data_IF_470837948501
#
_entry.id   IF_470837948501
#
_cell.length_a   1.000
_cell.length_b   1.000
_cell.length_c   1.000
_cell.angle_alpha   90.00
_cell.angle_beta   90.00
_cell.angle_gamma   90.00
#
_symmetry.space_group_name_H-M   'P 1'
#
loop_
_entity.id
_entity.type
_entity.pdbx_description
1 polymer ?
#
# COMPACT_ATOMS: atom_id res chain seq x y z
N UNK A 1 10.85 -0.29 -24.75
CA UNK A 1 12.37 0.01 -23.76
C UNK A 1 13.24 1.01 -24.79
N UNK A 2 13.95 0.71 -26.14
CA UNK A 2 14.90 1.33 -26.72
C UNK A 2 14.44 2.23 -26.81
N UNK A 3 12.81 2.81 -27.40
CA UNK A 3 12.72 4.37 -27.55
C UNK A 3 12.58 5.01 -26.52
N UNK A 4 12.51 4.49 -25.31
CA UNK A 4 12.92 5.59 -24.06
C UNK A 4 13.94 5.58 -23.48
N UNK A 5 14.80 5.23 -23.88
CA UNK A 5 16.48 4.86 -23.44
C UNK A 5 16.55 6.48 -24.20
N UNK A 6 16.39 6.20 -25.63
CA UNK A 6 16.84 7.46 -26.37
C UNK A 6 16.37 8.63 -26.25
N UNK A 7 15.04 8.88 -26.09
CA UNK A 7 14.25 10.04 -25.12
C UNK A 7 15.03 10.11 -24.38
N UNK A 8 15.63 9.57 -23.10
CA UNK A 8 16.80 9.95 -21.75
C UNK A 8 17.81 10.87 -22.49
N UNK A 9 18.39 9.51 -23.73
CA UNK A 9 19.86 10.96 -23.96
C UNK A 9 19.63 11.93 -24.49
N UNK A 10 18.37 11.83 -25.38
CA UNK A 10 17.98 13.04 -25.90
C UNK A 10 17.75 14.26 -25.17
N UNK A 11 17.08 14.29 -24.10
CA UNK A 11 16.59 15.01 -22.74
C UNK A 11 18.13 15.55 -22.25
N UNK A 12 19.01 14.63 -21.87
CA UNK A 12 20.20 14.84 -21.27
C UNK A 12 21.14 15.68 -22.58
N UNK A 13 20.93 15.44 -23.68
CA UNK A 13 21.90 16.51 -24.59
C UNK A 13 20.54 17.61 -24.83
N UNK A 14 20.49 17.78 -24.91
CA UNK A 14 18.92 19.20 -24.59
C UNK A 14 19.69 19.90 -23.14
N UNK A 15 19.88 19.21 -21.96
CA UNK A 15 20.05 20.17 -20.75
C UNK A 15 21.63 20.13 -20.77
N UNK A 16 22.48 19.80 -21.22
CA UNK A 16 23.65 19.62 -21.41
C UNK A 16 24.34 20.80 -22.18
N UNK A 17 23.71 21.21 -23.47
CA UNK A 17 24.08 22.10 -24.38
C UNK A 17 23.64 23.51 -24.42
N UNK A 18 24.27 24.94 -24.05
CA UNK A 18 23.53 25.88 -24.34
C UNK A 18 22.77 26.48 -25.16
N UNK A 19 23.55 26.04 -26.58
CA UNK A 19 23.03 26.46 -27.73
C UNK A 19 22.91 25.29 -28.75
N UNK A 20 21.09 24.77 -28.99
CA UNK A 20 21.52 23.47 -30.32
C UNK A 20 20.99 24.27 -31.39
N UNK A 21 20.82 23.82 -32.63
CA UNK A 21 21.00 24.41 -33.57
C UNK A 21 18.96 24.13 -33.82
N UNK A 22 18.24 24.79 -34.45
CA UNK A 22 16.74 24.48 -34.66
C UNK A 22 16.56 23.48 -34.89
N UNK A 23 17.09 22.70 -36.31
CA UNK A 23 16.76 21.35 -36.84
C UNK A 23 16.87 20.47 -35.92
N UNK A 24 18.28 20.22 -35.25
CA UNK A 24 18.70 19.41 -34.34
C UNK A 24 17.83 19.26 -32.83
N UNK A 25 17.40 20.78 -32.12
CA UNK A 25 16.51 20.76 -31.26
C UNK A 25 15.28 19.96 -31.93
N UNK A 26 14.33 20.42 -33.07
CA UNK A 26 12.93 19.67 -33.11
C UNK A 26 13.11 18.15 -33.49
N UNK A 27 14.37 17.70 -34.22
CA UNK A 27 14.98 16.22 -33.76
C UNK A 27 14.61 15.14 -32.91
N UNK A 28 15.38 16.27 -31.70
CA UNK A 28 15.36 15.59 -30.45
C UNK A 28 14.05 15.82 -29.47
N UNK A 29 13.32 16.98 -29.88
CA UNK A 29 11.81 17.05 -29.22
C UNK A 29 11.07 16.00 -29.67
N UNK A 30 11.28 15.76 -31.30
CA UNK A 30 10.24 14.53 -31.54
C UNK A 30 10.83 12.48 -30.75
N UNK A 31 12.35 12.73 -30.75
CA UNK A 31 12.41 11.73 -30.14
C UNK A 31 12.27 11.31 -28.78
N UNK A 32 11.69 12.29 -28.20
CA UNK A 32 11.19 12.06 -26.48
C UNK A 32 10.14 12.29 -26.30
N UNK A 33 9.05 12.78 -27.15
CA UNK A 33 7.91 12.60 -27.58
C UNK A 33 7.69 10.69 -27.68
N UNK A 34 8.51 10.39 -29.10
CA UNK A 34 8.36 9.22 -29.40
C UNK A 34 8.41 8.28 -28.40
N UNK A 35 9.08 8.65 -27.05
CA UNK A 35 9.76 8.20 -26.02
C UNK A 35 8.62 7.99 -25.14
N UNK A 36 7.91 9.58 -24.69
CA UNK A 36 6.83 9.47 -24.09
C UNK A 36 5.16 8.01 -23.98
N UNK A 37 5.21 8.26 -25.97
CA UNK A 37 4.47 7.63 -26.24
C UNK A 37 4.89 6.35 -25.76
N UNK A 38 5.85 5.79 -26.15
CA UNK A 38 6.39 4.61 -25.69
C UNK A 38 6.01 4.01 -24.83
N UNK A 39 6.10 4.89 -23.72
CA UNK A 39 6.39 4.63 -21.63
C UNK A 39 4.74 4.47 -21.91
N UNK A 40 3.98 5.27 -22.35
CA UNK A 40 2.81 5.63 -22.35
C UNK A 40 1.65 4.19 -22.84
N UNK A 41 2.00 3.36 -23.34
CA UNK A 41 1.61 2.22 -24.47
C UNK A 41 2.30 0.74 -23.73
N UNK A 42 3.40 1.12 -23.15
CA UNK A 42 3.94 0.05 -22.13
C UNK A 42 3.45 0.04 -21.29
N UNK A 43 2.60 1.08 -20.17
CA UNK A 43 1.93 1.22 -18.79
C UNK A 43 1.04 0.75 -19.34
N UNK A 44 0.06 1.43 -19.83
CA UNK A 44 -1.53 1.12 -21.13
C UNK A 44 -1.81 -0.57 -21.12
N UNK A 45 -0.77 -1.01 -21.84
CA UNK A 45 -0.44 -2.34 -22.24
C UNK A 45 -0.70 -3.49 -21.27
N UNK A 46 0.00 -3.06 -19.73
CA UNK A 46 0.37 -3.82 -18.34
C UNK A 46 -0.87 -3.26 -17.81
N UNK A 47 -1.43 -2.73 -17.59
CA UNK A 47 -2.89 -1.99 -16.82
C UNK A 47 -3.32 -3.51 -16.51
N UNK A 48 -3.91 -4.19 -17.38
CA UNK A 48 -4.27 -5.24 -16.42
C UNK A 48 -3.26 -6.72 -15.42
N UNK A 49 -2.48 -6.15 -15.84
CA UNK A 49 -1.30 -6.48 -14.56
C UNK A 49 -1.33 -6.20 -13.08
N UNK A 50 -1.57 -5.16 -12.77
CA UNK A 50 -2.08 -4.23 -11.54
C UNK A 50 -3.46 -4.94 -11.03
N UNK A 51 -4.18 -5.01 -11.85
CA UNK A 51 -5.77 -5.35 -11.73
C UNK A 51 -5.55 -6.99 -11.07
N UNK A 52 -4.46 -7.68 -11.49
CA UNK A 52 -4.30 -9.26 -11.61
C UNK A 52 -3.55 -9.22 -9.73
N UNK A 53 -2.63 -8.11 -9.32
CA UNK A 53 -2.14 -8.19 -8.04
C UNK A 53 -3.30 -7.37 -6.95
N UNK A 54 -3.67 -6.38 -7.33
CA UNK A 54 -4.25 -5.75 -6.62
C UNK A 54 -5.57 -6.30 -6.08
N UNK A 55 -6.36 -7.45 -6.83
CA UNK A 55 -7.41 -8.16 -6.35
C UNK A 55 -6.90 -9.29 -5.03
N UNK A 56 -5.40 -9.65 -5.06
CA UNK A 56 -5.01 -10.60 -3.93
C UNK A 56 -5.42 -9.39 -2.52
N UNK A 57 -5.40 -7.80 -2.41
CA UNK A 57 -5.86 -7.19 -1.32
C UNK A 57 -6.60 -6.87 -1.11
N UNK A 58 -7.21 -7.17 -1.76
CA UNK A 58 -8.81 -6.91 -1.30
C UNK A 58 -9.97 -6.74 0.26
N UNK A 59 -10.25 -6.01 0.83
CA UNK A 59 -10.65 -6.20 2.18
C UNK A 59 -9.33 -6.14 3.44
N UNK A 60 -8.82 -5.06 3.03
CA UNK A 60 -7.58 -4.54 4.27
C UNK A 60 -7.56 -3.38 4.25
N UNK A 61 -8.59 -2.70 4.09
CA UNK A 61 -8.85 -1.25 4.97
C UNK A 61 -8.76 0.13 3.52
N UNK A 62 -8.75 -0.88 2.17
CA UNK A 62 -8.24 0.41 0.86
C UNK A 62 -9.33 -0.50 0.49
N UNK A 63 -10.40 1.19 -0.56
CA UNK A 63 -11.05 0.60 -1.24
C UNK A 63 -10.48 0.08 -2.56
N UNK A 64 -10.85 -0.95 -3.43
CA UNK A 64 -10.36 -1.64 -4.57
C UNK A 64 -10.03 -0.72 -5.72
N UNK A 65 -10.50 -0.07 -5.57
CA UNK A 65 -10.27 1.04 -6.85
C UNK A 65 -8.91 2.08 -6.83
N UNK A 66 -8.56 2.13 -5.33
CA UNK A 66 -7.69 2.66 -4.66
C UNK A 66 -6.55 1.99 -4.63
N UNK A 67 -6.67 0.73 -4.22
CA UNK A 67 -5.64 -0.21 -4.78
C UNK A 67 -5.10 -0.13 -6.17
N UNK A 68 -5.92 -0.02 -6.95
CA UNK A 68 -5.67 -0.15 -8.34
C UNK A 68 -4.88 1.17 -8.46
N UNK A 69 -5.14 2.19 -7.94
CA UNK A 69 -4.31 3.35 -8.37
C UNK A 69 -2.87 3.59 -7.88
N UNK A 70 -2.99 2.91 -6.60
CA UNK A 70 -1.51 3.13 -6.18
C UNK A 70 -0.88 1.93 -7.18
N UNK A 71 -1.36 1.29 -7.40
CA UNK A 71 -0.54 0.11 -8.44
C UNK A 71 -0.23 0.41 -9.72
N UNK A 72 -1.00 1.29 -10.10
CA UNK A 72 -0.43 2.13 -11.41
C UNK A 72 0.55 2.64 -11.16
N UNK A 73 0.64 3.69 -9.83
CA UNK A 73 1.90 4.79 -9.65
C UNK A 73 3.05 3.51 -9.52
N UNK A 74 3.36 2.13 -8.89
CA UNK A 74 4.10 1.22 -8.86
C UNK A 74 4.59 0.90 -10.01
N UNK A 75 3.17 0.64 -11.04
CA UNK A 75 3.52 0.48 -12.51
C UNK A 75 4.40 1.34 -13.54
N UNK A 76 3.97 2.80 -12.94
CA UNK A 76 4.72 4.09 -13.64
C UNK A 76 6.09 3.98 -13.04
N UNK A 77 6.47 3.36 -11.92
CA UNK A 77 7.78 3.63 -11.32
C UNK A 77 8.79 2.47 -12.14
N UNK A 78 8.16 1.15 -12.05
CA UNK A 78 8.64 -0.10 -12.94
C UNK A 78 8.74 0.72 -14.37
N UNK A 79 7.99 1.12 -15.30
CA UNK A 79 8.44 1.42 -16.65
C UNK A 79 9.17 2.31 -16.52
N UNK A 80 9.58 3.11 -15.70
CA UNK A 80 10.87 4.44 -15.28
C UNK A 80 11.83 3.72 -15.11
N UNK A 81 12.30 2.31 -14.58
CA UNK A 81 13.24 2.13 -13.91
C UNK A 81 13.65 0.68 -14.47
N UNK A 82 12.82 0.38 -15.68
CA UNK A 82 12.93 -1.21 -16.05
C UNK A 82 14.25 -0.87 -17.53
N UNK A 83 15.58 -1.97 -17.22
CA UNK A 83 16.35 -2.16 -17.73
C UNK A 83 16.07 -3.49 -18.72
N UNK A 84 15.63 -3.59 -20.04
CA UNK A 84 15.62 -4.14 -20.75
C UNK A 84 16.85 -5.40 -21.23
N UNK A 85 18.24 -4.64 -21.06
CA UNK A 85 19.31 -5.42 -21.43
C UNK A 85 19.63 -6.45 -20.38
N UNK A 86 19.27 -6.61 -19.35
CA UNK A 86 19.11 -7.52 -18.33
C UNK A 86 18.18 -9.11 -19.03
N UNK A 87 17.58 -8.94 -19.84
CA UNK A 87 16.80 -10.21 -20.41
C UNK A 87 15.49 -10.38 -19.69
N UNK A 88 15.13 -9.83 -18.51
CA UNK A 88 14.19 -10.31 -17.63
C UNK A 88 12.89 -9.87 -18.97
N UNK A 89 11.67 -10.36 -18.58
CA UNK A 89 10.28 -9.83 -18.66
C UNK A 89 9.93 -8.58 -17.89
N UNK A 90 9.10 -7.68 -18.79
CA UNK A 90 8.67 -6.54 -17.98
C UNK A 90 7.64 -6.90 -16.92
N UNK A 91 6.83 -7.73 -17.02
CA UNK A 91 5.60 -8.20 -15.72
C UNK A 91 6.67 -8.59 -14.23
N UNK A 92 7.80 -9.36 -14.44
CA UNK A 92 8.22 -9.76 -13.76
C UNK A 92 9.03 -8.82 -12.78
N UNK A 93 9.43 -7.87 -13.72
CA UNK A 93 10.29 -6.58 -12.61
C UNK A 93 8.73 -5.56 -11.72
N UNK A 94 8.05 -5.57 -12.98
CA UNK A 94 6.87 -4.71 -12.58
C UNK A 94 6.08 -4.95 -11.62
N UNK A 95 5.82 -6.55 -11.37
CA UNK A 95 4.70 -6.96 -10.35
C UNK A 95 5.41 -6.74 -8.88
N UNK A 96 6.42 -6.66 -8.42
CA UNK A 96 7.11 -6.16 -7.62
C UNK A 96 7.17 -4.40 -6.65
N UNK A 97 7.07 -3.54 -8.27
CA UNK A 97 6.93 -2.31 -7.85
C UNK A 97 5.28 -1.89 -7.46
N UNK A 98 4.68 -2.49 -8.58
CA UNK A 98 3.24 -2.72 -7.87
C UNK A 98 2.72 -3.38 -6.59
N UNK A 99 3.03 -4.41 -6.29
CA UNK A 99 3.40 -5.07 -4.85
C UNK A 99 3.46 -4.23 -4.13
N UNK A 100 4.97 -3.65 -3.98
CA UNK A 100 5.51 -2.94 -2.97
C UNK A 100 4.23 -1.46 -2.76
N UNK A 101 4.17 -0.79 -4.08
CA UNK A 101 2.84 0.14 -3.59
C UNK A 101 1.66 0.05 -3.41
N UNK A 102 1.24 -1.21 -3.60
CA UNK A 102 -0.11 -1.47 -3.15
C UNK A 102 -0.08 -2.23 -1.80
N UNK A 103 0.90 -2.96 -0.95
CA UNK A 103 1.31 -3.04 0.22
C UNK A 103 1.56 -1.71 1.10
N UNK A 104 2.27 -0.93 0.49
CA UNK A 104 2.90 0.46 1.69
C UNK A 104 1.38 1.74 1.53
N UNK A 105 0.65 1.19 0.34
CA UNK A 105 -0.87 1.99 0.58
C UNK A 105 -1.25 1.34 1.49
N UNK A 106 -1.87 0.27 1.86
CA UNK A 106 -2.72 -0.50 2.73
C UNK A 106 -1.78 -0.30 4.41
N UNK A 107 -0.30 -0.09 4.39
CA UNK A 107 -0.03 0.30 5.63
C UNK A 107 -0.56 1.71 6.06
N UNK A 108 -0.12 2.54 4.53
CA UNK A 108 -0.21 4.08 5.30
C UNK A 108 -2.05 4.39 5.40
N UNK A 109 -2.87 3.86 4.45
CA UNK A 109 -3.98 4.34 4.67
C UNK A 109 -5.65 2.92 5.15
N UNK A 110 -5.08 2.43 5.22
CA UNK A 110 -5.90 1.02 5.34
C UNK A 110 -6.37 1.13 6.78
N UNK A 111 -6.13 1.88 7.55
CA UNK A 111 -6.63 1.76 9.27
C UNK A 111 -7.33 3.40 9.41
N UNK A 112 -8.53 2.96 10.44
CA UNK A 112 -8.93 4.24 10.84
C UNK A 112 -7.85 5.39 11.44
N UNK A 113 -7.18 5.06 12.44
CA UNK A 113 -6.48 5.46 13.44
C UNK A 113 -5.47 4.46 12.32
N UNK A 114 -4.26 5.85 12.00
CA UNK A 114 -3.26 5.41 11.27
C UNK A 114 -1.87 4.64 12.43
N UNK A 115 -0.94 3.87 11.81
CA UNK A 115 -0.38 2.91 12.66
C UNK A 115 1.45 3.37 11.67
N UNK A 116 2.08 3.39 11.98
CA UNK A 116 3.75 3.66 11.32
C UNK A 116 3.83 1.99 10.97
N UNK A 117 4.47 2.03 9.97
CA UNK A 117 4.62 0.68 9.24
C UNK A 117 5.33 -0.28 9.43
N UNK A 118 6.84 -0.46 10.48
CA UNK A 118 7.38 -0.99 11.06
C UNK A 118 6.21 -1.40 11.72
N UNK A 119 5.52 -0.91 13.06
CA UNK A 119 4.45 -1.06 13.43
C UNK A 119 3.51 -2.46 13.36
N UNK A 120 3.37 -1.64 11.99
CA UNK A 120 2.16 -2.90 10.99
C UNK A 120 2.68 -4.26 10.77
N UNK A 121 4.34 -4.36 10.60
CA UNK A 121 4.78 -4.88 10.04
C UNK A 121 5.11 -6.42 11.79
N UNK A 122 5.50 -5.77 12.88
CA UNK A 122 5.31 -6.69 13.72
C UNK A 122 3.74 -7.43 14.50
N UNK A 123 2.82 -6.20 14.29
CA UNK A 123 1.82 -6.61 14.02
C UNK A 123 0.74 -7.95 13.11
N UNK A 124 1.55 -7.66 12.13
CA UNK A 124 1.17 -9.33 10.78
C UNK A 124 2.22 -10.06 11.56
N UNK A 125 3.52 -9.81 12.06
CA UNK A 125 4.19 -11.32 12.38
C UNK A 125 3.38 -11.67 13.59
N UNK A 126 3.03 -11.09 14.48
CA UNK A 126 2.19 -11.73 15.75
C UNK A 126 1.26 -12.37 15.00
N UNK A 127 0.26 -12.10 14.38
CA UNK A 127 -0.89 -12.77 14.30
C UNK A 127 -0.63 -13.77 13.00
N UNK A 128 0.72 -13.89 12.58
CA UNK A 128 0.94 -15.20 11.55
C UNK A 128 1.93 -15.96 12.65
N UNK A 129 2.41 -15.92 13.75
CA UNK A 129 2.60 -16.83 14.94
C UNK A 129 1.86 -16.83 15.64
N UNK A 130 0.36 -16.40 16.24
CA UNK A 130 -0.78 -16.91 17.25
C UNK A 130 -1.38 -18.02 16.11
N UNK A 131 -1.66 -17.58 14.61
CA UNK A 131 -2.52 -18.72 14.03
C UNK A 131 -1.84 -19.70 14.07
N UNK A 132 -0.31 -19.97 13.76
CA UNK A 132 0.34 -21.06 13.72
C UNK A 132 0.71 -21.71 15.33
N UNK A 133 0.12 -21.13 16.31
CA UNK A 133 0.26 -21.75 17.45
C UNK A 133 -0.86 -21.96 17.46
N UNK A 134 -1.97 -21.61 17.40
CA UNK A 134 -3.35 -22.04 17.66
C UNK A 134 -3.92 -23.45 17.26
N UNK A 135 -2.65 -23.37 15.91
CA UNK A 135 -3.40 -24.44 14.96
C UNK A 135 -2.11 -25.83 15.63
N UNK A 136 -1.29 -25.17 16.34
CA UNK A 136 -0.90 -26.71 16.46
C UNK A 136 -1.19 -27.01 17.99
N UNK A 137 -1.46 -26.25 18.64
CA UNK A 137 -1.75 -26.26 20.38
C UNK A 137 -3.53 -26.54 20.17
N UNK A 138 -4.21 -26.36 19.67
CA UNK A 138 -6.10 -26.85 19.17
C UNK A 138 -6.65 -25.74 20.09
N UNK A 139 -5.97 -24.24 20.72
CA UNK A 139 -6.47 -22.94 21.41
C UNK A 139 -5.62 -22.06 21.12
N UNK A 140 -6.49 -21.06 21.59
CA UNK A 140 -5.65 -19.54 21.30
C UNK A 140 -4.42 -19.68 22.32
N UNK A 141 -3.18 -19.04 22.02
CA UNK A 141 -1.95 -18.99 22.45
C UNK A 141 -1.83 -17.76 23.62
N UNK A 142 -1.45 -18.17 24.69
CA UNK A 142 -0.85 -16.72 25.76
C UNK A 142 -0.44 -15.83 25.38
N UNK A 143 -0.10 -14.88 25.97
CA UNK A 143 0.73 -13.78 25.74
C UNK A 143 2.67 -14.05 25.70
N UNK A 144 2.36 -15.06 26.80
CA UNK A 144 4.01 -15.39 27.04
C UNK A 144 4.36 -16.30 26.21
N UNK A 145 3.26 -17.39 25.79
CA UNK A 145 3.70 -18.44 24.30
C UNK A 145 4.28 -17.64 23.15
N UNK A 146 3.77 -16.44 22.69
CA UNK A 146 3.75 -15.57 21.64
C UNK A 146 4.68 -14.89 21.88
N UNK A 147 5.48 -14.23 23.13
CA UNK A 147 6.60 -13.19 23.74
C UNK A 147 7.63 -14.42 23.28
N UNK A 148 7.51 -15.60 23.89
CA UNK A 148 9.10 -16.54 23.44
C UNK A 148 8.98 -16.77 22.29
N UNK A 149 8.17 -16.64 21.08
CA UNK A 149 8.26 -17.58 19.82
C UNK A 149 8.67 -16.07 19.30
N UNK A 150 8.22 -14.96 19.61
CA UNK A 150 8.67 -14.01 18.92
C UNK A 150 9.64 -12.88 19.60
N UNK A 151 10.54 -13.74 20.63
CA UNK A 151 11.46 -13.17 21.25
C UNK A 151 11.74 -11.61 21.65
N UNK A 152 10.70 -11.29 22.14
CA UNK A 152 10.00 -9.92 22.94
C UNK A 152 9.57 -10.42 24.33
N UNK A 153 9.45 -9.18 24.81
CA UNK A 153 9.46 -9.21 26.73
C UNK A 153 7.18 -9.25 26.40
N UNK A 154 6.94 -10.24 27.37
CA UNK A 154 5.17 -10.15 27.30
C UNK A 154 4.42 -8.82 27.23
N UNK A 155 5.20 -7.95 28.12
CA UNK A 155 4.25 -6.63 27.75
C UNK A 155 4.27 -6.02 26.40
N UNK A 156 5.70 -6.10 25.54
CA UNK A 156 5.77 -5.44 24.15
C UNK A 156 4.10 -6.35 23.23
N UNK A 157 4.31 -7.41 23.57
CA UNK A 157 3.33 -8.50 22.72
C UNK A 157 1.68 -7.93 23.22
N UNK A 158 1.33 -7.55 24.93
CA UNK A 158 0.18 -6.86 25.29
C UNK A 158 -0.30 -5.63 24.29
N UNK A 159 0.98 -4.80 24.29
CA UNK A 159 1.17 -3.48 23.67
C UNK A 159 0.96 -3.77 21.85
N UNK A 160 1.19 -4.65 21.14
CA UNK A 160 0.90 -5.01 20.03
C UNK A 160 -0.54 -5.34 19.69
N UNK A 161 -0.77 -6.16 20.36
CA UNK A 161 -2.71 -6.34 20.73
C UNK A 161 -2.98 -5.58 20.79
N UNK A 162 -2.78 -4.59 21.60
CA UNK A 162 -3.80 -3.36 21.77
C UNK A 162 -3.69 -2.41 20.25
N UNK A 163 -2.55 -2.67 19.80
CA UNK A 163 -2.53 -1.52 18.68
C UNK A 163 -3.25 -2.22 17.66
N UNK A 164 -3.33 -3.47 17.30
CA UNK A 164 -3.53 -4.66 16.29
C UNK A 164 -5.32 -4.14 16.32
N UNK A 165 -6.12 -4.32 17.46
CA UNK A 165 -7.57 -3.84 18.01
C UNK A 165 -7.96 -2.72 16.51
N UNK A 166 -9.11 -2.81 16.03
CA UNK A 166 -9.92 -1.97 15.01
C UNK A 166 -10.78 -1.19 15.64
N UNK A 167 -10.83 0.49 15.79
CA UNK A 167 -11.88 0.78 15.95
C UNK A 167 -13.72 -0.07 15.58
N UNK A 168 -14.44 -0.15 16.08
CA UNK A 168 -15.77 0.03 15.89
C UNK A 168 -16.94 0.69 15.30
N UNK A 169 -17.96 1.02 14.59
CA UNK A 169 -18.51 1.38 14.20
C UNK A 169 -19.41 2.11 15.74
N UNK A 170 -20.03 3.53 15.56
CA UNK A 170 -21.05 3.82 16.30
C UNK A 170 -21.90 3.55 16.02
N UNK A 171 -22.82 3.63 14.37
CA UNK A 171 -23.56 2.79 13.79
C UNK A 171 -23.77 1.45 13.99
N UNK A 172 -22.86 0.59 14.43
CA UNK A 172 -23.20 -1.27 14.66
C UNK A 172 -24.44 -0.76 15.59
N UNK A 173 -25.40 -1.98 14.61
CA UNK A 173 -26.66 -2.62 15.36
C UNK A 173 -26.05 -2.87 17.22
N UNK A 174 -26.77 -2.57 18.44
CA UNK A 174 -26.86 -3.04 19.45
C UNK A 174 -27.80 -4.62 19.65
N UNK A 175 -27.79 -5.53 19.57
CA UNK A 175 -28.75 -6.79 20.05
C UNK A 175 -30.06 -6.39 19.52
N UNK A 176 -31.21 -7.40 19.67
CA UNK A 176 -32.83 -7.48 19.44
C UNK A 176 -33.56 -6.31 19.42
N UNK A 177 -33.10 -5.03 19.21
CA UNK A 177 -33.77 -3.97 19.11
C UNK A 177 -33.42 -2.91 18.30
N UNK A 178 -34.56 -3.02 17.20
CA UNK A 178 -34.11 -2.70 15.54
C UNK A 178 -33.89 -1.42 15.30
N UNK A 179 -34.02 -0.43 16.18
CA UNK A 179 -33.48 0.86 16.39
C UNK A 179 -32.31 0.99 17.17
N UNK A 180 -31.42 0.64 17.97
CA UNK A 180 -30.84 0.83 18.98
C UNK A 180 -29.15 0.80 18.51
N UNK A 181 -28.06 1.75 18.61
CA UNK A 181 -27.14 1.48 17.67
C UNK A 181 -26.02 2.09 19.23
N UNK A 182 -24.72 1.54 18.86
CA UNK A 182 -23.66 1.29 19.60
C UNK A 182 -23.06 3.09 20.02
N UNK A 183 -23.73 3.98 19.57
CA UNK A 183 -23.60 5.53 19.92
C UNK A 183 -24.23 5.75 20.84
N UNK A 184 -25.57 5.20 20.87
CA UNK A 184 -26.51 5.26 21.69
C UNK A 184 -26.22 5.03 23.54
N UNK A 185 -25.58 4.55 23.69
CA UNK A 185 -24.91 3.53 24.83
C UNK A 185 -23.44 4.52 24.64
N UNK A 186 -22.87 5.89 24.76
CA UNK A 186 -22.15 6.56 24.86
C UNK A 186 -22.10 7.70 25.29
N UNK A 187 -21.93 7.44 26.87
CA UNK A 187 -22.23 8.85 27.42
C UNK A 187 -21.41 10.38 27.32
N UNK A 188 -21.82 11.40 27.09
CA UNK A 188 -21.38 12.61 26.86
C UNK A 188 -20.38 13.08 28.19
N UNK A 189 -19.09 13.08 28.36
CA UNK A 189 -18.48 13.22 29.91
C UNK A 189 -18.41 14.90 29.86
N UNK A 190 -18.36 15.71 28.79
CA UNK A 190 -17.82 17.04 28.12
C UNK A 190 -19.48 17.91 29.06
N UNK A 191 -20.25 17.17 28.66
CA UNK A 191 -21.87 17.81 29.12
C UNK A 191 -22.01 17.94 30.55
N UNK A 192 -22.48 19.36 31.28
CA UNK A 192 -22.47 19.54 32.62
C UNK A 192 -24.18 18.65 33.04
N UNK A 193 -23.99 17.72 34.17
CA UNK A 193 -25.13 17.67 34.64
C UNK A 193 -26.39 18.77 34.67
N UNK A 194 -27.38 18.70 34.46
CA UNK A 194 -28.50 19.66 34.54
C UNK A 194 -28.75 19.97 36.30
N UNK A 195 -27.72 19.61 37.14
CA UNK A 195 -27.86 19.40 38.91
C UNK A 195 -26.93 20.48 38.68
N UNK A 196 -25.67 20.91 37.78
CA UNK A 196 -24.86 21.61 37.90
C UNK A 196 -24.84 23.13 36.79
N UNK A 197 -25.61 22.81 36.06
CA UNK A 197 -26.10 23.86 35.69
C UNK A 197 -27.16 25.13 35.93
#
# INVERSE_FOLDING_TARGET
>A
AKRMEKAERARKELASRKRVYPRRRRKLDLTIEDGLAAREHLVTANSRLVISVAKKYIGRGVPFLDLIQEGNIGLLRAAKKFDYHRGHKFSTYATWWIRQAVTRAIADQGRTIRVPVHMGDQINKLLRVSHALTQKLGRDPTTEELAELLDVPPKKVEDMVQVARRPLSLEMPTDDVEDSMLGDFIEDEDSPAPAEA
#
